data_IF_467578935816
#
_entry.id   IF_467578935816
#
_cell.length_a   1.000
_cell.length_b   1.000
_cell.length_c   1.000
_cell.angle_alpha   90.00
_cell.angle_beta   90.00
_cell.angle_gamma   90.00
#
_symmetry.space_group_name_H-M   'P 1'
#
loop_
_entity.id
_entity.type
_entity.pdbx_description
1 polymer ?
#
# COMPACT_ATOMS: atom_id res chain seq x y z
N UNK A 1 -12.26 -5.52 19.26
CA UNK A 1 -12.12 -5.79 17.95
C UNK A 1 -10.72 -5.68 17.40
N UNK A 2 -9.54 -6.37 16.98
CA UNK A 2 -8.61 -6.05 16.10
C UNK A 2 -8.90 -4.81 15.55
N UNK A 3 -7.63 -3.69 15.07
CA UNK A 3 -7.67 -2.41 14.25
C UNK A 3 -7.22 -3.08 13.14
N UNK A 4 -7.27 -2.37 11.91
CA UNK A 4 -7.01 -2.91 10.64
C UNK A 4 -5.64 -3.44 10.48
N UNK A 5 -4.73 -2.49 11.35
CA UNK A 5 -3.63 -2.82 10.74
C UNK A 5 -3.01 -4.29 11.66
N UNK A 6 -3.59 -4.52 12.74
CA UNK A 6 -3.29 -5.82 13.53
C UNK A 6 -3.66 -7.17 12.40
N UNK A 7 -5.15 -6.60 12.32
CA UNK A 7 -5.20 -7.60 11.11
C UNK A 7 -4.79 -8.20 9.99
N UNK A 8 -4.49 -6.65 9.56
CA UNK A 8 -3.77 -6.77 8.40
C UNK A 8 -2.59 -7.46 8.37
N UNK A 9 -1.56 -7.37 9.43
CA UNK A 9 -0.56 -7.45 10.17
C UNK A 9 -0.56 -9.14 9.69
N UNK A 10 -1.79 -9.84 10.49
CA UNK A 10 -1.66 -11.38 10.80
C UNK A 10 -1.82 -12.27 9.35
N UNK A 11 -2.49 -11.21 8.69
CA UNK A 11 -3.10 -12.12 7.15
C UNK A 11 -1.83 -11.96 6.33
N UNK A 12 -0.65 -10.60 6.46
CA UNK A 12 0.49 -11.02 5.53
C UNK A 12 1.64 -11.91 6.05
N UNK A 13 1.64 -12.10 7.43
CA UNK A 13 1.94 -13.46 8.11
C UNK A 13 1.39 -14.90 8.22
N UNK A 14 0.21 -14.86 7.90
CA UNK A 14 -0.37 -16.02 7.26
C UNK A 14 -0.25 -16.39 5.58
N UNK A 15 0.42 -15.53 5.28
CA UNK A 15 1.30 -15.60 3.59
C UNK A 15 -0.44 -15.52 2.40
N UNK A 16 -1.34 -14.99 3.28
CA UNK A 16 -2.21 -14.44 2.27
C UNK A 16 -1.63 -13.50 0.93
N UNK A 17 -2.06 -14.04 -0.28
CA UNK A 17 -1.37 -13.61 -1.58
C UNK A 17 -2.30 -12.03 -2.09
N UNK A 18 -3.38 -11.80 -1.36
CA UNK A 18 -4.36 -10.97 -2.07
C UNK A 18 -5.53 -10.20 -0.62
N UNK A 19 -5.82 -9.31 -0.67
CA UNK A 19 -6.71 -8.90 0.40
C UNK A 19 -7.16 -8.21 -0.71
N UNK A 20 -8.85 -8.31 0.21
CA UNK A 20 -10.40 -6.83 -0.03
C UNK A 20 -10.32 -5.83 1.12
N UNK A 21 -9.72 -4.74 0.83
CA UNK A 21 -10.28 -3.79 1.90
C UNK A 21 -11.48 -3.16 1.38
N UNK A 22 -12.44 -3.44 2.01
CA UNK A 22 -13.58 -2.62 2.40
C UNK A 22 -13.69 -1.59 3.58
N UNK A 23 -13.57 -0.04 3.10
CA UNK A 23 -13.66 0.78 4.05
C UNK A 23 -14.81 1.87 3.81
N UNK A 24 -15.36 2.69 4.08
CA UNK A 24 -15.57 4.14 4.34
C UNK A 24 -14.58 5.15 4.08
N UNK A 25 -13.35 5.05 4.71
CA UNK A 25 -12.32 5.95 4.55
C UNK A 25 -11.38 5.63 4.34
N UNK A 26 -11.00 5.53 3.05
CA UNK A 26 -10.09 4.61 1.94
C UNK A 26 -8.34 5.88 2.18
N UNK A 27 -8.66 7.06 2.33
CA UNK A 27 -7.18 7.78 2.96
C UNK A 27 -6.62 6.99 4.16
N UNK A 28 -7.67 7.19 5.11
CA UNK A 28 -6.83 7.08 6.58
C UNK A 28 -6.65 5.45 6.50
N UNK A 29 -7.45 4.15 5.81
CA UNK A 29 -6.63 2.93 5.67
C UNK A 29 -5.49 3.10 5.04
N UNK A 30 -5.32 3.69 3.46
CA UNK A 30 -4.41 3.94 3.05
C UNK A 30 -3.01 4.58 4.03
N UNK A 31 -2.99 5.21 5.09
CA UNK A 31 -2.32 6.31 6.11
C UNK A 31 -1.53 4.96 6.86
N UNK A 32 -2.81 4.24 7.72
CA UNK A 32 -2.60 3.10 8.40
C UNK A 32 -1.93 1.99 7.76
N UNK A 33 -1.84 1.98 6.59
CA UNK A 33 -1.06 0.44 5.94
C UNK A 33 -0.07 0.98 5.44
N UNK A 34 0.36 2.27 5.55
CA UNK A 34 1.65 2.79 5.08
C UNK A 34 2.34 2.68 6.16
N UNK A 35 1.68 3.09 6.98
CA UNK A 35 2.31 3.25 8.75
C UNK A 35 2.64 1.87 9.02
N UNK A 36 2.11 1.02 8.63
CA UNK A 36 1.97 -0.37 9.05
C UNK A 36 3.64 -1.09 8.35
N UNK A 37 3.50 -0.63 6.71
CA UNK A 37 4.54 -1.20 6.24
C UNK A 37 6.07 -0.08 6.74
N UNK A 38 6.34 0.71 6.96
CA UNK A 38 7.37 1.49 7.75
C UNK A 38 7.58 0.86 8.76
N UNK A 39 6.62 0.22 10.01
CA UNK A 39 7.13 -0.28 11.04
C UNK A 39 7.61 -1.35 10.98
N UNK A 40 6.99 -2.50 10.33
CA UNK A 40 7.44 -3.46 9.86
C UNK A 40 8.30 -4.06 8.54
N UNK A 41 8.78 -2.39 8.28
CA UNK A 41 9.78 -2.50 6.85
C UNK A 41 9.71 -3.10 6.06
N UNK A 42 8.71 -3.04 5.39
CA UNK A 42 8.19 -3.92 4.32
C UNK A 42 7.82 -3.19 3.45
N UNK A 43 8.26 -3.18 1.90
CA UNK A 43 7.91 -2.37 0.84
C UNK A 43 6.65 -2.01 0.81
N UNK A 44 6.19 -0.71 0.51
CA UNK A 44 5.35 -0.37 0.05
C UNK A 44 4.80 0.03 -1.21
N UNK A 45 3.91 -0.25 -2.49
CA UNK A 45 3.71 0.24 -3.45
C UNK A 45 2.47 0.54 -3.19
N UNK A 46 1.80 2.10 -3.47
CA UNK A 46 0.59 2.53 -4.22
C UNK A 46 -0.04 2.50 -5.67
N UNK A 47 -1.26 2.13 -5.95
CA UNK A 47 -1.48 2.80 -7.76
C UNK A 47 -2.61 3.14 -7.46
N UNK A 48 -2.84 4.33 -6.92
CA UNK A 48 -3.85 5.59 -7.24
C UNK A 48 -4.48 5.96 -9.38
N UNK A 49 -5.23 5.68 -9.38
CA UNK A 49 -5.46 6.36 -11.06
C UNK A 49 -5.29 7.68 -11.41
N UNK A 50 -5.81 8.53 -10.07
CA UNK A 50 -5.05 10.46 -10.62
C UNK A 50 -3.43 10.10 -10.54
N UNK A 51 -2.85 10.01 -9.38
CA UNK A 51 -1.49 9.94 -8.92
C UNK A 51 -0.22 8.45 -9.69
N UNK A 52 -1.11 7.87 -10.47
CA UNK A 52 -0.36 6.86 -11.19
C UNK A 52 0.44 6.12 -10.20
N UNK A 53 1.34 5.32 -10.41
CA UNK A 53 2.36 4.27 -9.73
C UNK A 53 2.98 4.58 -8.87
N UNK A 54 3.32 4.87 -7.39
CA UNK A 54 3.99 5.37 -6.41
C UNK A 54 4.86 4.14 -5.47
N UNK A 55 6.08 4.40 -5.18
CA UNK A 55 6.77 3.22 -4.74
C UNK A 55 7.65 4.25 -3.10
N UNK A 56 6.94 3.53 -2.18
CA UNK A 56 7.68 4.56 -0.91
C UNK A 56 9.29 4.47 -0.81
N UNK A 57 9.80 5.04 -0.49
CA UNK A 57 11.51 5.53 -0.80
C UNK A 57 11.90 5.26 -1.72
N UNK A 58 11.13 5.49 -3.10
CA UNK A 58 12.06 6.05 -3.99
C UNK A 58 11.25 6.90 -5.22
N UNK A 59 12.06 7.62 -6.10
CA UNK A 59 11.12 8.56 -6.64
C UNK A 59 10.76 7.95 -8.13
N UNK A 60 9.70 8.77 -8.02
CA UNK A 60 8.91 7.88 -9.11
C UNK A 60 9.57 7.99 -10.13
N UNK A 61 10.75 7.64 -11.05
CA UNK A 61 11.24 7.95 -12.64
C UNK A 61 9.77 7.51 -13.35
N UNK A 62 9.52 8.52 -14.13
CA UNK A 62 8.40 8.99 -15.05
C UNK A 62 9.10 9.13 -16.01
N UNK A 63 10.09 7.78 -16.48
CA UNK A 63 10.58 7.52 -18.00
C UNK A 63 9.82 6.43 -18.17
N UNK A 64 8.70 6.72 -18.82
CA UNK A 64 8.23 6.10 -20.28
C UNK A 64 7.53 7.31 -21.35
N UNK A 65 9.03 7.81 -21.47
CA UNK A 65 8.90 8.46 -22.85
C UNK A 65 8.65 7.39 -24.12
N UNK A 66 7.42 7.52 -24.48
CA UNK A 66 6.40 6.78 -25.17
C UNK A 66 7.39 7.75 -26.77
N UNK A 67 8.51 6.77 -27.18
CA UNK A 67 9.28 7.73 -28.47
C UNK A 67 8.41 6.97 -29.90
N UNK A 68 7.11 7.33 -29.97
CA UNK A 68 6.77 6.93 -31.80
C UNK A 68 5.90 8.63 -31.88
#
# INVERSE_FOLDING_TARGET
>A
MPSLTERLGEYVRACFTGLWVQTHEPHEAQAELAGLCRRENWQWASWDLEQGFQVAGQPVEQELRDPL
#
